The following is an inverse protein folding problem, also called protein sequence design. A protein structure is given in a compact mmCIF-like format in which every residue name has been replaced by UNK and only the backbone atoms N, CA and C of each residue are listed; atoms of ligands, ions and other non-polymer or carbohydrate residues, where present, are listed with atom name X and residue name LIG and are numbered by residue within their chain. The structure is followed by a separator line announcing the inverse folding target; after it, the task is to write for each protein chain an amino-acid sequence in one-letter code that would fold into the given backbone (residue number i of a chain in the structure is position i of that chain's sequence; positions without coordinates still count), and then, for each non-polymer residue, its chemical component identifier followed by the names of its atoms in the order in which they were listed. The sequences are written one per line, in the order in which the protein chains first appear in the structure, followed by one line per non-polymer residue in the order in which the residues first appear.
data_IF_181552670696
#
_entry.id   IF_181552670696
#
_cell.length_a   1.000
_cell.length_b   1.000
_cell.length_c   1.000
_cell.angle_alpha   90.00
_cell.angle_beta   90.00
_cell.angle_gamma   90.00
#
_symmetry.space_group_name_H-M   'P 1'
#
loop_
_entity.id
_entity.type
_entity.pdbx_description
1 polymer ?
#
# COMPACT_ATOMS: atom_id res chain seq x y z
N UNK A 1 -31.11 32.83 -66.19
CA UNK A 1 -32.56 32.83 -65.68
C UNK A 1 -32.10 32.18 -64.82
N UNK A 2 -32.40 33.34 -63.47
CA UNK A 2 -33.10 33.68 -62.73
C UNK A 2 -34.17 33.58 -62.46
N UNK A 3 -34.57 32.68 -61.01
CA UNK A 3 -35.39 32.68 -60.01
C UNK A 3 -35.11 31.99 -58.64
N UNK A 4 -34.36 32.56 -57.91
CA UNK A 4 -34.76 33.39 -56.43
C UNK A 4 -35.26 32.35 -55.36
N UNK A 5 -35.73 32.34 -54.47
CA UNK A 5 -34.78 32.89 -52.78
C UNK A 5 -35.86 32.63 -51.85
N UNK A 6 -35.26 32.45 -50.51
CA UNK A 6 -35.91 32.22 -49.23
C UNK A 6 -36.44 31.17 -49.14
N UNK A 7 -36.29 31.01 -47.70
CA UNK A 7 -35.74 31.50 -46.67
C UNK A 7 -35.84 30.48 -45.27
N UNK A 8 -35.66 30.70 -43.64
CA UNK A 8 -35.59 29.79 -42.62
C UNK A 8 -34.93 28.67 -42.13
N UNK A 9 -33.91 28.45 -41.08
CA UNK A 9 -34.63 29.20 -39.67
C UNK A 9 -35.12 28.16 -38.77
N UNK A 10 -34.73 27.42 -38.25
CA UNK A 10 -35.27 26.72 -36.62
C UNK A 10 -35.73 25.45 -36.70
N UNK A 11 -35.83 24.73 -35.98
CA UNK A 11 -36.36 24.13 -35.14
C UNK A 11 -35.82 22.33 -35.07
N UNK A 12 -35.50 21.74 -34.23
CA UNK A 12 -36.43 21.53 -32.78
C UNK A 12 -35.31 21.42 -31.83
N UNK A 13 -35.49 22.57 -30.76
CA UNK A 13 -35.31 21.77 -29.41
C UNK A 13 -36.96 22.00 -28.93
N UNK A 14 -37.20 20.99 -27.66
CA UNK A 14 -38.08 21.18 -26.80
C UNK A 14 -38.88 19.90 -27.04
N UNK A 15 -39.42 18.88 -25.82
CA UNK A 15 -39.46 19.10 -24.40
C UNK A 15 -39.72 18.05 -23.72
N UNK A 16 -39.47 17.27 -22.58
CA UNK A 16 -40.27 18.06 -21.31
C UNK A 16 -39.64 17.23 -20.01
N UNK A 17 -39.30 18.17 -19.12
CA UNK A 17 -39.36 17.77 -17.92
C UNK A 17 -40.20 18.24 -17.25
N UNK A 18 -41.13 17.56 -16.28
CA UNK A 18 -41.73 17.75 -15.19
C UNK A 18 -41.50 16.42 -14.05
N UNK A 19 -41.48 16.71 -12.98
CA UNK A 19 -41.53 16.00 -11.59
C UNK A 19 -42.65 15.43 -10.86
N UNK A 20 -42.75 13.97 -10.49
CA UNK A 20 -43.13 13.97 -9.07
C UNK A 20 -42.12 13.72 -8.07
N UNK A 21 -42.11 14.18 -6.90
CA UNK A 21 -41.67 14.18 -5.69
C UNK A 21 -42.17 13.45 -4.88
N UNK A 22 -41.50 12.03 -4.27
CA UNK A 22 -41.51 11.90 -2.65
C UNK A 22 -40.29 11.42 -2.57
N UNK A 23 -39.35 12.29 -1.49
CA UNK A 23 -38.65 11.72 -0.30
C UNK A 23 -39.87 11.50 0.66
N UNK A 24 -39.56 10.15 1.46
CA UNK A 24 -38.13 10.32 2.16
C UNK A 24 -37.95 8.77 3.08
N UNK A 25 -36.59 9.09 3.25
CA UNK A 25 -36.00 8.17 4.32
C UNK A 25 -35.38 6.64 4.14
N UNK A 26 -34.02 6.38 3.19
CA UNK A 26 -33.39 5.33 3.59
C UNK A 26 -32.59 5.44 3.03
N UNK A 27 -31.38 5.35 3.95
CA UNK A 27 -29.57 6.09 3.63
C UNK A 27 -29.28 5.29 2.63
N UNK A 28 -29.05 6.62 1.48
CA UNK A 28 -27.80 6.20 0.48
C UNK A 28 -26.84 5.16 0.78
N UNK A 29 -26.97 4.18 0.40
CA UNK A 29 -25.33 3.66 0.39
C UNK A 29 -24.43 4.45 -0.68
N UNK A 30 -23.70 4.78 -0.14
CA UNK A 30 -22.68 5.28 -1.36
C UNK A 30 -21.85 4.33 -2.30
N UNK A 31 -23.00 4.02 -3.67
CA UNK A 31 -22.53 2.87 -4.52
C UNK A 31 -21.12 3.18 -4.84
N UNK A 32 -19.67 2.43 -3.86
CA UNK A 32 -18.66 3.00 -4.53
C UNK A 32 -18.47 2.80 -6.01
N UNK A 33 -17.80 3.37 -6.42
CA UNK A 33 -17.80 3.36 -8.22
C UNK A 33 -16.35 2.18 -8.38
N UNK A 34 -17.10 1.16 -8.84
CA UNK A 34 -16.62 -0.10 -9.51
C UNK A 34 -14.78 0.52 -9.90
N UNK A 35 -13.46 0.26 -9.81
CA UNK A 35 -12.85 0.67 -10.73
C UNK A 35 -12.89 0.72 -11.99
N UNK A 36 -12.71 1.48 -12.75
CA UNK A 36 -13.07 1.67 -14.22
C UNK A 36 -11.85 0.08 -14.98
N UNK A 37 -12.37 -0.39 -15.34
CA UNK A 37 -11.63 -1.30 -16.11
C UNK A 37 -10.84 -1.66 -16.76
N UNK A 38 -9.09 -1.50 -16.87
CA UNK A 38 -8.21 -1.49 -17.38
C UNK A 38 -8.47 -2.02 -19.00
N UNK A 39 -7.87 -0.98 -19.93
CA UNK A 39 -7.67 -1.36 -21.22
C UNK A 39 -7.05 -2.84 -21.26
N UNK A 40 -7.82 -3.30 -21.88
CA UNK A 40 -7.40 -5.13 -21.84
C UNK A 40 -6.46 -5.65 -22.71
N UNK A 41 -6.02 -4.35 -24.09
CA UNK A 41 -5.85 -4.58 -24.90
C UNK A 41 -4.14 -4.83 -24.59
N UNK A 42 -3.43 -4.29 -23.59
CA UNK A 42 -2.40 -5.08 -23.33
C UNK A 42 -1.94 -6.29 -23.03
N UNK A 43 -3.05 -6.76 -22.28
CA UNK A 43 -3.09 -7.68 -21.86
C UNK A 43 -3.07 -8.48 -23.53
N UNK A 44 -3.77 -9.18 -24.01
CA UNK A 44 -4.25 -9.27 -25.33
C UNK A 44 -2.86 -9.67 -25.84
N UNK A 45 -1.93 -8.73 -26.22
CA UNK A 45 -0.79 -8.40 -27.39
C UNK A 45 0.59 -8.97 -25.67
N UNK A 46 0.11 -9.11 -24.78
CA UNK A 46 1.46 -9.48 -24.05
C UNK A 46 2.19 -10.91 -24.33
N UNK A 47 3.20 -10.93 -24.90
CA UNK A 47 3.86 -12.57 -25.21
C UNK A 47 4.70 -12.99 -23.71
N UNK A 48 4.69 -13.56 -23.61
CA UNK A 48 4.67 -14.80 -22.93
C UNK A 48 5.01 -16.16 -22.95
N UNK A 49 6.18 -17.43 -22.52
CA UNK A 49 6.04 -18.82 -22.03
C UNK A 49 5.90 -19.00 -20.85
N UNK A 50 5.99 -18.34 -19.67
CA UNK A 50 5.52 -18.67 -18.80
C UNK A 50 4.12 -19.34 -18.61
N UNK A 51 3.62 -20.59 -18.35
CA UNK A 51 2.43 -20.94 -18.55
C UNK A 51 1.27 -20.48 -17.27
N UNK A 52 2.13 -19.77 -15.90
CA UNK A 52 1.54 -19.10 -14.60
C UNK A 52 0.84 -17.84 -15.37
N UNK A 53 2.07 -17.21 -16.18
CA UNK A 53 1.66 -15.79 -16.67
C UNK A 53 0.56 -15.96 -16.99
N UNK A 54 0.59 -17.00 -18.86
CA UNK A 54 -0.44 -17.02 -19.54
C UNK A 54 -1.85 -17.48 -18.81
N UNK A 55 -1.70 -17.99 -17.65
CA UNK A 55 -2.89 -18.45 -17.39
C UNK A 55 -4.15 -16.88 -16.13
N UNK A 56 -2.41 -16.19 -15.87
CA UNK A 56 -2.97 -14.95 -15.00
C UNK A 56 -3.89 -14.32 -16.32
N UNK A 57 -2.94 -13.66 -17.51
CA UNK A 57 -3.22 -13.19 -18.58
C UNK A 57 -4.76 -13.40 -19.04
N UNK A 58 -5.31 -14.83 -19.21
CA UNK A 58 -6.49 -14.86 -19.42
C UNK A 58 -7.10 -14.98 -18.28
N UNK A 59 -6.71 -15.13 -17.05
CA UNK A 59 -7.95 -14.84 -15.72
C UNK A 59 -8.29 -13.45 -15.89
N UNK A 60 -7.08 -12.32 -16.15
CA UNK A 60 -7.84 -11.18 -16.27
C UNK A 60 -8.08 -11.06 -17.11
N UNK A 61 -8.09 -10.98 -18.22
CA UNK A 61 -9.38 -10.65 -19.38
C UNK A 61 -10.53 -11.51 -19.46
N UNK A 62 -10.61 -12.28 -18.51
CA UNK A 62 -11.76 -13.20 -18.21
C UNK A 62 -12.95 -11.92 -17.22
N UNK A 63 -12.04 -11.59 -15.85
CA UNK A 63 -12.73 -10.72 -15.22
C UNK A 63 -12.61 -9.57 -15.62
N UNK A 64 -12.13 -8.94 -16.18
CA UNK A 64 -12.14 -7.42 -16.88
C UNK A 64 -13.34 -7.59 -18.05
N UNK A 65 -13.49 -8.69 -19.08
CA UNK A 65 -14.54 -8.22 -19.74
C UNK A 65 -15.73 -8.93 -19.98
N UNK A 66 -15.75 -9.75 -18.53
CA UNK A 66 -17.10 -10.77 -18.16
C UNK A 66 -17.06 -12.08 -18.96
N UNK A 67 -16.18 -12.07 -19.71
CA UNK A 67 -16.16 -13.25 -20.56
C UNK A 67 -15.64 -14.74 -20.18
N UNK A 68 -16.32 -15.36 -19.71
CA UNK A 68 -16.18 -16.34 -18.82
C UNK A 68 -15.35 -17.53 -19.22
N UNK A 69 -13.83 -17.78 -19.10
CA UNK A 69 -12.88 -18.40 -19.07
C UNK A 69 -12.23 -20.02 -18.74
N UNK A 70 -12.78 -20.75 -18.34
CA UNK A 70 -12.74 -22.04 -17.46
C UNK A 70 -11.42 -22.92 -18.21
N UNK A 71 -11.27 -22.26 -19.08
CA UNK A 71 -10.15 -22.95 -19.21
C UNK A 71 -8.55 -22.46 -18.75
N UNK A 72 -9.20 -21.19 -18.34
CA UNK A 72 -7.87 -20.40 -17.93
C UNK A 72 -7.29 -21.52 -16.34
N UNK A 73 -8.34 -22.16 -15.35
CA UNK A 73 -7.71 -22.45 -14.41
C UNK A 73 -7.52 -23.95 -14.81
N UNK A 74 -7.74 -24.68 -15.99
CA UNK A 74 -6.90 -26.07 -16.25
C UNK A 74 -5.69 -25.72 -16.36
N UNK A 75 -5.10 -24.42 -16.62
CA UNK A 75 -3.61 -24.19 -16.91
C UNK A 75 -2.75 -23.95 -15.17
N UNK A 76 -3.40 -23.60 -14.27
CA UNK A 76 -2.92 -23.86 -12.85
C UNK A 76 -3.23 -25.05 -12.58
N UNK A 77 -3.88 -25.59 -12.18
CA UNK A 77 -4.09 -27.31 -12.43
C UNK A 77 -3.37 -28.04 -12.67
N UNK A 78 -2.63 -27.51 -13.66
CA UNK A 78 -2.19 -28.79 -14.65
C UNK A 78 -0.45 -27.94 -14.60
N UNK A 79 -0.16 -27.04 -14.07
CA UNK A 79 1.16 -26.67 -14.30
C UNK A 79 1.83 -27.75 -13.16
N UNK A 80 3.15 -28.26 -14.23
CA UNK A 80 3.98 -28.65 -13.40
C UNK A 80 5.91 -27.94 -13.98
N UNK A 81 5.75 -27.34 -12.57
CA UNK A 81 6.93 -26.16 -12.33
C UNK A 81 8.03 -27.18 -11.20
N UNK A 82 9.11 -26.86 -11.31
CA UNK A 82 10.37 -27.41 -10.58
C UNK A 82 10.56 -26.63 -9.30
N UNK A 83 9.81 -24.80 -9.56
CA UNK A 83 10.11 -24.34 -8.06
C UNK A 83 8.52 -24.88 -7.39
N UNK A 84 8.99 -24.96 -5.90
CA UNK A 84 7.45 -25.55 -5.39
C UNK A 84 6.35 -24.42 -4.80
N UNK A 85 7.21 -22.88 -4.74
CA UNK A 85 6.45 -21.79 -4.26
C UNK A 85 5.68 -21.25 -5.49
N UNK A 86 5.85 -21.66 -6.79
CA UNK A 86 5.15 -21.68 -7.70
C UNK A 86 3.86 -22.73 -7.85
N UNK A 87 4.20 -23.83 -7.41
CA UNK A 87 3.21 -24.85 -7.54
C UNK A 87 2.23 -24.83 -6.04
N UNK A 88 2.59 -24.09 -5.24
CA UNK A 88 1.40 -23.25 -4.24
C UNK A 88 0.86 -22.75 -4.94
N UNK A 89 1.41 -21.72 -5.59
CA UNK A 89 0.42 -20.33 -5.70
C UNK A 89 -0.75 -20.96 -6.90
N UNK A 90 -0.04 -21.66 -8.01
CA UNK A 90 -0.76 -22.09 -8.87
C UNK A 90 -2.00 -23.22 -8.59
N UNK A 91 -1.84 -23.83 -7.22
CA UNK A 91 -3.14 -24.64 -6.32
C UNK A 91 -3.93 -23.87 -5.61
N UNK A 92 -2.82 -23.09 -5.10
CA UNK A 92 -4.21 -21.89 -4.14
C UNK A 92 -4.92 -20.77 -5.20
N UNK A 93 -4.58 -20.73 -6.52
CA UNK A 93 -5.14 -20.27 -7.24
C UNK A 93 -6.49 -20.90 -7.67
N UNK A 94 -6.19 -22.12 -8.49
CA UNK A 94 -6.99 -22.76 -8.53
C UNK A 94 -7.97 -23.76 -7.66
N UNK A 95 -7.57 -23.60 -6.12
CA UNK A 95 -8.71 -24.08 -5.29
C UNK A 95 -9.27 -22.94 -4.96
N UNK A 96 -9.18 -21.99 -4.92
CA UNK A 96 -10.26 -20.58 -4.71
C UNK A 96 -11.25 -20.42 -6.31
N UNK A 97 -10.41 -20.76 -7.84
CA UNK A 97 -11.00 -20.40 -8.83
C UNK A 97 -11.76 -21.48 -9.34
N UNK A 98 -11.68 -22.56 -8.96
CA UNK A 98 -12.76 -23.72 -9.51
C UNK A 98 -13.88 -23.87 -9.45
N UNK A 99 -14.35 -23.00 -7.99
CA UNK A 99 -15.68 -23.04 -7.75
C UNK A 99 -16.52 -21.73 -8.69
N UNK A 100 -16.06 -20.84 -9.08
CA UNK A 100 -16.24 -20.02 -9.97
C UNK A 100 -16.95 -20.72 -11.54
N UNK A 101 -16.11 -21.64 -11.74
CA UNK A 101 -16.77 -22.46 -13.08
C UNK A 101 -17.57 -23.77 -12.76
N UNK A 102 -17.86 -23.93 -10.73
CA UNK A 102 -18.86 -24.42 -10.93
C UNK A 102 -18.09 -26.28 -10.35
N UNK A 103 -16.80 -26.30 -10.72
CA UNK A 103 -15.85 -27.63 -10.54
C UNK A 103 -15.57 -27.69 -9.25
N UNK A 104 -15.30 -28.98 -8.50
CA UNK A 104 -14.94 -29.05 -7.50
C UNK A 104 -13.64 -28.66 -6.90
N UNK A 105 -13.13 -27.88 -5.97
CA UNK A 105 -12.04 -27.35 -5.37
C UNK A 105 -10.80 -28.42 -4.42
N UNK A 106 -11.48 -29.23 -4.06
CA UNK A 106 -10.97 -30.33 -3.27
C UNK A 106 -9.44 -30.73 -3.56
N UNK A 107 -8.93 -31.26 -4.60
CA UNK A 107 -8.31 -31.50 -5.29
C UNK A 107 -7.07 -30.70 -5.35
N UNK A 108 -7.09 -29.41 -5.78
CA UNK A 108 -6.34 -28.54 -5.76
C UNK A 108 -6.17 -27.88 -4.08
N UNK A 109 -7.36 -28.03 -3.63
CA UNK A 109 -6.97 -27.15 -1.71
C UNK A 109 -5.97 -28.59 -1.44
N UNK A 110 -6.18 -29.72 -1.42
CA UNK A 110 -5.03 -30.81 -1.11
C UNK A 110 -4.24 -30.40 -1.95
N UNK A 111 -3.68 -30.00 -2.93
CA UNK A 111 -2.58 -30.06 -3.50
C UNK A 111 -1.96 -28.83 -2.86
N UNK A 112 -2.75 -27.67 -2.79
CA UNK A 112 -1.89 -26.57 -2.29
C UNK A 112 -1.50 -26.73 -0.95
N UNK A 113 -2.18 -27.47 -0.27
CA UNK A 113 -1.91 -28.40 1.40
C UNK A 113 -0.10 -28.95 1.27
N UNK A 114 -0.31 -29.71 0.65
CA UNK A 114 0.79 -30.58 0.27
C UNK A 114 2.23 -29.48 -0.22
N UNK A 115 2.18 -28.89 -0.77
CA UNK A 115 3.04 -27.52 -1.66
C UNK A 115 3.28 -26.58 -0.38
N UNK A 116 2.10 -26.07 0.47
CA UNK A 116 2.27 -25.24 1.35
C UNK A 116 3.33 -25.92 2.33
N UNK A 117 2.98 -27.00 2.92
CA UNK A 117 3.69 -28.12 3.67
C UNK A 117 5.48 -28.32 2.89
N UNK A 118 5.45 -28.44 2.58
CA UNK A 118 6.70 -28.40 1.43
C UNK A 118 7.47 -27.08 1.68
N UNK A 119 6.96 -25.99 1.40
CA UNK A 119 7.32 -24.29 1.25
C UNK A 119 7.69 -24.20 2.89
N UNK A 120 7.48 -24.77 4.05
CA UNK A 120 7.45 -24.16 5.37
C UNK A 120 6.04 -23.54 5.83
N UNK A 121 5.29 -23.23 5.10
CA UNK A 121 3.68 -22.77 5.48
C UNK A 121 2.83 -23.20 6.23
N UNK A 122 3.43 -24.20 6.65
CA UNK A 122 2.51 -25.00 8.05
C UNK A 122 1.27 -24.33 8.66
N UNK A 123 0.83 -23.51 8.52
CA UNK A 123 -0.67 -22.88 9.20
C UNK A 123 -1.54 -22.87 8.32
N UNK A 124 -0.96 -22.28 7.01
CA UNK A 124 -1.75 -22.64 5.63
C UNK A 124 -1.84 -23.85 5.20
N UNK A 125 -0.87 -24.76 5.14
CA UNK A 125 -1.54 -26.18 4.93
C UNK A 125 -2.04 -26.76 5.62
N UNK A 126 -2.60 -26.52 6.94
CA UNK A 126 -3.62 -26.96 8.00
C UNK A 126 -4.90 -26.23 7.65
N UNK A 127 -4.87 -24.94 6.84
CA UNK A 127 -6.22 -24.35 6.54
C UNK A 127 -6.76 -25.28 5.60
N UNK A 128 -5.63 -25.41 4.22
CA UNK A 128 -6.33 -26.11 3.01
C UNK A 128 -6.57 -27.11 3.37
N UNK A 129 -5.66 -28.26 4.05
CA UNK A 129 -6.73 -29.69 4.72
C UNK A 129 -7.46 -29.39 5.16
N UNK A 130 -7.86 -28.59 5.91
CA UNK A 130 -9.65 -28.00 7.13
C UNK A 130 -10.67 -27.83 5.60
N UNK A 131 -10.12 -26.80 4.98
CA UNK A 131 -11.42 -26.49 3.74
C UNK A 131 -11.38 -27.66 2.96
N UNK A 132 -10.48 -28.33 2.33
CA UNK A 132 -10.94 -29.87 1.60
C UNK A 132 -11.75 -30.33 2.49
N UNK A 133 -11.92 -30.69 3.78
CA UNK A 133 -12.84 -31.55 4.59
C UNK A 133 -13.99 -31.22 4.97
N UNK A 134 -14.45 -29.68 4.68
CA UNK A 134 -15.21 -28.80 4.92
C UNK A 134 -15.47 -28.69 6.37
N UNK A 135 -13.95 -28.74 6.91
CA UNK A 135 -13.98 -28.44 8.50
C UNK A 135 -13.84 -27.34 9.20
N UNK A 136 -12.79 -26.54 7.92
CA UNK A 136 -12.25 -25.18 8.53
C UNK A 136 -13.69 -24.12 9.51
N UNK A 137 -13.10 -23.72 10.57
CA UNK A 137 -13.80 -22.50 11.03
C UNK A 137 -12.47 -21.21 11.08
N UNK A 138 -12.94 -20.19 10.49
CA UNK A 138 -12.44 -19.14 10.61
C UNK A 138 -12.14 -18.65 12.06
N UNK A 139 -10.86 -18.11 13.12
CA UNK A 139 -10.55 -17.58 14.07
C UNK A 139 -10.21 -16.04 13.40
N UNK A 140 -11.08 -15.24 14.17
CA UNK A 140 -10.14 -13.93 14.00
C UNK A 140 -9.71 -13.55 15.79
N UNK A 141 -8.70 -12.27 15.10
CA UNK A 141 -8.07 -11.80 16.31
C UNK A 141 -8.66 -10.00 16.11
N UNK A 142 -7.35 -9.43 16.96
CA UNK A 142 -7.71 -8.32 16.69
C UNK A 142 -6.00 -7.70 17.29
N UNK A 143 -5.51 -6.61 16.75
CA UNK A 143 -3.94 -6.15 17.23
C UNK A 143 -4.66 -4.52 17.89
N UNK A 144 -4.29 -4.89 19.17
CA UNK A 144 -4.34 -3.04 20.17
C UNK A 144 -2.98 -2.34 20.25
N UNK A 145 -3.15 -1.27 19.35
CA UNK A 145 -1.85 -0.73 18.82
C UNK A 145 -1.71 0.23 20.55
N UNK A 146 -0.16 -0.25 21.07
CA UNK A 146 -0.11 0.15 22.37
C UNK A 146 0.49 1.36 22.27
N UNK A 147 0.49 2.60 22.36
CA UNK A 147 1.26 3.97 22.07
C UNK A 147 0.60 4.84 22.99
N UNK A 148 1.95 5.53 23.59
CA UNK A 148 2.47 6.80 24.52
C UNK A 148 3.31 7.67 24.16
N UNK A 149 3.58 8.62 23.78
CA UNK A 149 4.57 9.83 23.70
C UNK A 149 4.60 10.71 24.96
N UNK A 150 5.82 10.69 25.26
CA UNK A 150 6.23 11.53 26.92
C UNK A 150 6.71 12.76 25.95
N UNK A 151 6.00 13.80 26.81
CA UNK A 151 6.53 15.15 26.37
C UNK A 151 6.99 15.64 27.70
N UNK A 152 8.08 16.61 27.87
CA UNK A 152 8.61 16.92 29.25
C UNK A 152 8.00 18.42 29.16
N UNK A 153 7.57 18.65 30.33
CA UNK A 153 6.85 19.83 30.60
C UNK A 153 7.68 21.06 30.50
N UNK A 154 8.82 21.23 30.04
CA UNK A 154 9.85 22.30 29.95
C UNK A 154 10.32 22.34 28.00
N UNK A 155 9.33 21.41 27.67
CA UNK A 155 9.89 20.95 26.08
C UNK A 155 9.75 22.74 25.45
N UNK A 156 10.71 23.57 24.31
CA UNK A 156 10.23 23.88 23.40
C UNK A 156 10.16 23.74 22.37
N UNK A 157 11.09 22.52 22.01
CA UNK A 157 11.02 22.54 20.12
C UNK A 157 10.64 20.74 20.48
N UNK A 158 10.86 20.47 19.11
CA UNK A 158 10.44 19.07 19.04
C UNK A 158 11.39 18.73 17.47
N UNK A 159 12.06 17.41 17.35
CA UNK A 159 13.01 16.83 16.83
C UNK A 159 12.20 15.78 15.77
N UNK A 160 12.39 15.87 14.58
CA UNK A 160 11.66 14.74 13.72
C UNK A 160 12.77 14.41 12.91
N UNK A 161 12.63 12.79 12.72
CA UNK A 161 13.32 12.17 11.54
C UNK A 161 14.97 11.53 12.64
N UNK A 162 14.74 11.64 13.81
CA UNK A 162 15.79 10.86 14.19
C UNK A 162 15.86 9.42 14.12
N UNK A 163 14.50 9.06 13.54
CA UNK A 163 14.36 7.57 14.02
C UNK A 163 14.53 7.08 12.47
N UNK A 164 16.36 5.95 13.23
CA UNK A 164 16.67 5.43 11.87
C UNK A 164 16.56 3.45 12.18
N UNK A 165 16.57 3.29 10.66
CA UNK A 165 16.81 1.64 10.20
C UNK A 165 18.33 1.60 9.88
N UNK A 166 19.07 0.62 10.34
CA UNK A 166 20.75 0.68 10.04
C UNK A 166 20.59 -0.65 8.60
N UNK A 167 20.84 -0.64 7.92
CA UNK A 167 20.70 -1.35 6.76
C UNK A 167 22.26 -2.42 6.73
N UNK A 168 21.95 -3.44 7.01
CA UNK A 168 23.39 -4.53 6.70
C UNK A 168 23.50 -5.29 6.25
N UNK A 169 24.76 -5.93 5.44
CA UNK A 169 24.80 -6.57 4.53
C UNK A 169 23.79 -8.15 5.02
N UNK A 170 23.68 -8.23 4.03
CA UNK A 170 23.03 -10.03 4.03
C UNK A 170 21.35 -10.03 5.10
N UNK A 171 21.11 -8.36 5.20
CA UNK A 171 19.87 -8.44 5.98
C UNK A 171 18.77 -9.28 4.80
N UNK A 172 17.56 -9.42 5.51
CA UNK A 172 16.14 -10.26 4.74
C UNK A 172 15.43 -9.04 5.00
N UNK A 173 15.14 -8.89 3.79
CA UNK A 173 14.32 -7.56 3.18
C UNK A 173 12.67 -8.07 2.68
N UNK A 174 11.69 -8.76 3.51
CA UNK A 174 10.28 -8.88 2.70
C UNK A 174 9.53 -7.70 1.97
N UNK A 175 8.94 -8.25 1.52
CA UNK A 175 8.40 -6.86 0.28
C UNK A 175 6.76 -7.36 0.32
N UNK A 176 6.01 -6.29 0.05
CA UNK A 176 4.73 -6.70 -0.73
C UNK A 176 4.73 -7.03 -2.28
N UNK A 177 4.01 -7.60 -3.12
CA UNK A 177 4.02 -8.11 -4.61
C UNK A 177 4.20 -6.95 -5.50
N UNK A 178 2.45 -6.55 -5.14
CA UNK A 178 2.13 -5.55 -6.10
C UNK A 178 3.36 -4.47 -5.67
N UNK A 179 3.22 -3.78 -7.33
CA UNK A 179 3.92 -2.41 -7.41
C UNK A 179 5.67 -3.04 -7.11
N UNK A 180 6.39 -4.11 -6.40
CA UNK A 180 7.46 -3.98 -6.26
C UNK A 180 8.01 -5.67 -7.32
N UNK A 181 7.64 -6.52 -7.47
CA UNK A 181 8.09 -7.17 -8.55
C UNK A 181 7.18 -7.70 -9.83
N UNK A 182 5.99 -7.62 -9.35
CA UNK A 182 4.53 -7.65 -9.92
C UNK A 182 3.87 -6.34 -9.71
N UNK A 183 2.78 -6.41 -11.31
CA UNK A 183 1.97 -4.81 -11.15
C UNK A 183 1.26 -5.14 -12.33
N UNK A 184 -0.32 -5.94 -11.71
CA UNK A 184 -0.97 -6.29 -13.01
C UNK A 184 -1.51 -4.88 -13.68
N UNK A 185 -1.86 -3.70 -12.91
CA UNK A 185 -2.47 -2.77 -13.46
C UNK A 185 -1.51 -2.11 -14.26
N UNK A 186 -0.71 -2.42 -14.47
CA UNK A 186 0.81 -1.75 -15.19
C UNK A 186 1.35 -2.76 -16.09
N UNK A 187 0.61 -3.97 -16.51
CA UNK A 187 0.93 -5.24 -16.74
C UNK A 187 2.38 -5.99 -16.93
N UNK A 188 3.25 -5.37 -15.59
CA UNK A 188 4.65 -5.98 -15.00
C UNK A 188 3.92 -6.97 -14.49
N UNK A 189 4.02 -7.86 -15.53
CA UNK A 189 3.44 -9.55 -14.78
C UNK A 189 3.81 -10.92 -14.59
N UNK A 190 5.44 -10.25 -14.43
CA UNK A 190 6.46 -11.49 -14.35
C UNK A 190 6.36 -11.99 -12.53
N UNK A 191 6.16 -13.11 -12.95
CA UNK A 191 6.10 -14.24 -12.13
C UNK A 191 7.45 -15.18 -11.54
N UNK A 192 8.07 -14.16 -10.69
CA UNK A 192 9.12 -14.26 -10.34
C UNK A 192 9.09 -14.72 -8.50
N UNK A 193 9.09 -15.43 -7.97
CA UNK A 193 8.83 -16.07 -6.98
C UNK A 193 9.90 -16.69 -6.08
N UNK A 194 11.37 -16.24 -6.69
CA UNK A 194 12.55 -16.83 -6.07
C UNK A 194 12.57 -16.22 -4.59
N UNK A 195 12.99 -16.54 -3.51
CA UNK A 195 13.19 -16.30 -2.21
C UNK A 195 13.79 -14.90 -2.09
N UNK A 196 14.88 -14.99 -3.44
CA UNK A 196 15.92 -13.72 -3.34
C UNK A 196 16.16 -12.79 -5.07
N UNK A 197 14.74 -11.96 -4.77
CA UNK A 197 14.68 -11.44 -6.19
C UNK A 197 16.21 -10.21 -6.63
N UNK A 198 16.23 -10.50 -7.31
CA UNK A 198 17.57 -9.49 -8.57
C UNK A 198 16.92 -8.25 -8.51
N UNK A 199 17.98 -6.60 -7.72
CA UNK A 199 17.43 -5.91 -7.56
C UNK A 199 16.84 -5.16 -8.78
N UNK A 200 17.62 -4.93 -9.97
CA UNK A 200 17.51 -4.83 -11.26
C UNK A 200 16.17 -5.31 -12.13
N UNK A 201 15.13 -6.56 -11.11
CA UNK A 201 14.48 -6.52 -12.01
C UNK A 201 13.22 -6.07 -10.67
N UNK A 202 13.66 -5.17 -10.19
CA UNK A 202 12.34 -4.41 -9.45
C UNK A 202 11.45 -3.33 -10.21
N UNK A 203 10.18 -3.24 -10.20
CA UNK A 203 9.72 -2.24 -11.00
C UNK A 203 10.14 -0.88 -10.00
N UNK A 204 10.39 -0.32 -11.35
CA UNK A 204 10.75 1.41 -11.06
C UNK A 204 9.96 2.68 -10.62
N UNK A 205 9.21 2.05 -9.71
CA UNK A 205 7.98 3.22 -9.52
C UNK A 205 7.33 2.89 -8.07
N UNK A 206 6.61 3.38 -6.98
CA UNK A 206 6.50 3.35 -6.44
C UNK A 206 7.39 2.27 -5.27
N UNK A 207 6.43 1.40 -3.93
CA UNK A 207 7.50 0.40 -3.23
C UNK A 207 8.70 -0.10 -3.93
N UNK A 208 8.84 -0.54 -4.88
CA UNK A 208 9.65 -0.88 -5.80
C UNK A 208 10.97 0.22 -6.20
N UNK A 209 10.37 0.78 -6.42
CA UNK A 209 11.40 2.00 -6.26
C UNK A 209 12.42 2.42 -5.17
N UNK A 210 11.56 2.44 -3.95
CA UNK A 210 11.65 2.50 -2.65
C UNK A 210 12.82 1.25 -2.34
N UNK A 211 12.73 -0.26 -2.64
CA UNK A 211 13.36 -1.51 -1.99
C UNK A 211 14.73 -1.12 -2.89
N UNK A 212 14.43 -1.01 -4.42
CA UNK A 212 15.73 -0.86 -5.39
C UNK A 212 16.70 0.37 -4.68
N UNK A 213 16.60 1.13 -4.06
CA UNK A 213 16.99 2.53 -3.11
C UNK A 213 17.78 1.70 -2.12
N UNK A 214 16.89 1.16 -1.36
CA UNK A 214 17.89 0.34 -0.22
C UNK A 214 18.93 -0.94 -0.75
N UNK A 215 18.73 -1.26 -1.86
CA UNK A 215 19.48 -2.61 -2.34
C UNK A 215 21.09 -1.42 -3.13
N UNK A 216 20.60 -0.42 -3.51
CA UNK A 216 21.80 0.46 -4.05
C UNK A 216 22.75 0.46 -2.95
N UNK A 217 22.21 1.03 -1.53
CA UNK A 217 23.13 1.23 -0.25
C UNK A 217 23.43 -0.17 0.93
N UNK A 218 23.21 -1.36 0.48
CA UNK A 218 23.51 -2.52 1.11
C UNK A 218 23.03 -3.68 0.35
N UNK A 219 24.15 -4.48 0.17
CA UNK A 219 23.72 -5.72 -0.37
C UNK A 219 22.90 -6.80 0.72
N UNK A 220 21.43 -6.45 0.25
CA UNK A 220 20.55 -7.01 1.19
C UNK A 220 19.85 -8.39 0.47
N UNK A 221 19.27 -9.18 0.98
CA UNK A 221 18.26 -10.66 0.29
C UNK A 221 16.79 -10.06 0.25
N UNK A 222 16.40 -9.74 -0.89
CA UNK A 222 14.86 -9.65 -1.30
C UNK A 222 14.22 -10.69 -1.06
N UNK A 223 13.16 -10.82 -0.49
CA UNK A 223 12.09 -11.88 -0.93
C UNK A 223 10.96 -11.08 -1.15
N UNK A 224 9.87 -11.46 -2.00
CA UNK A 224 8.50 -11.12 -2.16
C UNK A 224 7.76 -12.10 -1.82
N UNK A 225 7.22 -11.47 -0.95
CA UNK A 225 5.95 -12.19 0.26
C UNK A 225 4.78 -12.51 -0.61
N UNK A 226 4.92 -13.43 -1.50
CA UNK A 226 3.54 -13.60 -2.26
C UNK A 226 2.54 -14.59 -1.75
N UNK A 227 1.30 -14.38 -2.31
CA UNK A 227 0.17 -15.64 -1.77
C UNK A 227 -0.21 -15.32 -0.28
N UNK A 228 -1.32 -14.99 -0.29
CA UNK A 228 -2.11 -15.04 1.20
C UNK A 228 -3.28 -15.34 1.40
N UNK A 229 -3.24 -15.92 2.11
CA UNK A 229 -4.99 -16.76 2.64
C UNK A 229 -5.85 -15.28 3.58
N UNK A 230 -7.03 -14.93 2.80
CA UNK A 230 -8.12 -13.72 3.44
C UNK A 230 -8.93 -14.73 3.82
N UNK A 231 -9.93 -14.20 5.02
CA UNK A 231 -11.26 -14.69 5.46
C UNK A 231 -11.96 -13.61 5.47
N UNK A 232 -13.45 -13.67 5.35
CA UNK A 232 -14.17 -12.79 5.81
C UNK A 232 -15.22 -12.63 6.99
N UNK A 233 -15.32 -11.45 7.40
CA UNK A 233 -15.86 -11.26 8.53
C UNK A 233 -17.32 -10.27 8.84
N UNK A 234 -18.44 -10.42 8.77
CA UNK A 234 -19.44 -9.58 8.04
C UNK A 234 -18.85 -8.99 6.30
N UNK A 235 -18.57 -7.59 6.11
CA UNK A 235 -18.34 -7.40 5.32
C UNK A 235 -16.75 -6.58 4.48
N UNK A 236 -16.56 -7.16 6.00
CA UNK A 236 -14.62 -6.94 5.95
C UNK A 236 -13.92 -7.95 5.45
N UNK A 237 -12.54 -8.12 4.94
CA UNK A 237 -11.94 -9.30 4.72
C UNK A 237 -10.72 -9.09 5.67
N UNK A 238 -9.57 -10.53 6.18
CA UNK A 238 -8.51 -9.99 7.25
C UNK A 238 -7.70 -11.23 6.68
N UNK A 239 -6.01 -10.34 6.95
CA UNK A 239 -5.11 -11.36 6.99
C UNK A 239 -4.49 -12.28 7.95
N UNK A 240 -4.18 -13.72 7.71
CA UNK A 240 -3.61 -14.20 8.81
C UNK A 240 -2.03 -13.57 9.28
N UNK A 241 -2.41 -14.11 10.86
CA UNK A 241 -0.89 -13.88 11.76
C UNK A 241 -0.09 -15.18 11.36
N UNK A 242 1.52 -15.48 12.01
CA UNK A 242 1.57 -16.53 12.00
C UNK A 242 1.01 -18.03 12.54
N UNK A 243 -0.10 -17.99 12.62
CA UNK A 243 -0.41 -19.06 13.26
C UNK A 243 -2.29 -19.30 12.81
N UNK A 244 -2.24 -18.40 11.63
CA UNK A 244 -3.57 -18.75 11.08
C UNK A 244 -4.69 -18.04 11.67
N UNK A 245 -4.85 -17.04 12.60
CA UNK A 245 -5.59 -16.24 13.12
C UNK A 245 -5.61 -15.10 12.32
N UNK A 246 -6.87 -14.68 11.96
CA UNK A 246 -7.06 -13.63 10.80
C UNK A 246 -7.22 -12.58 11.83
N UNK A 247 -6.42 -11.24 11.51
CA UNK A 247 -6.62 -9.98 12.16
C UNK A 247 -6.28 -9.01 11.79
N UNK A 248 -5.86 -8.68 10.62
CA UNK A 248 -5.35 -7.51 10.16
C UNK A 248 -6.47 -7.56 8.50
N UNK A 249 -6.99 -6.06 8.51
CA UNK A 249 -8.17 -5.93 8.00
C UNK A 249 -7.09 -5.50 6.02
N UNK A 250 -7.81 -6.47 5.51
CA UNK A 250 -7.72 -6.17 3.57
C UNK A 250 -8.37 -5.65 3.14
N UNK A 251 -8.03 -4.40 2.73
CA UNK A 251 -8.89 -3.25 1.95
C UNK A 251 -9.71 -4.11 0.95
N UNK A 252 -10.83 -3.67 1.09
CA UNK A 252 -11.97 -4.72 -0.37
C UNK A 252 -11.94 -4.46 -1.47
N UNK A 253 -10.80 -3.15 -1.94
CA UNK A 253 -10.68 -3.42 -3.52
C UNK A 253 -9.53 -3.67 -3.79
N UNK A 254 -8.85 -4.36 -2.68
CA UNK A 254 -7.89 -5.86 -3.38
C UNK A 254 -8.22 -6.96 -3.27
N UNK A 255 -9.24 -7.19 -2.32
CA UNK A 255 -10.15 -8.20 -3.03
C UNK A 255 -10.71 -8.71 -3.96
N UNK A 256 -10.75 -7.07 -4.87
CA UNK A 256 -11.58 -7.47 -6.46
C UNK A 256 -10.65 -7.39 -7.68
N UNK A 257 -9.60 -7.26 -6.99
CA UNK A 257 -7.80 -7.59 -8.50
C UNK A 257 -8.74 -8.86 -9.19
N UNK A 258 -8.36 -8.55 -10.39
CA UNK A 258 -8.46 -9.56 -11.45
C UNK A 258 -7.83 -10.81 -11.42
N UNK A 259 -6.80 -10.63 -10.11
CA UNK A 259 -5.68 -11.17 -9.58
C UNK A 259 -5.81 -12.33 -8.24
N UNK A 260 -6.82 -11.81 -7.79
CA UNK A 260 -7.41 -12.21 -6.18
C UNK A 260 -8.40 -13.28 -6.29
N UNK A 261 -8.59 -14.43 -6.17
CA UNK A 261 -9.49 -15.68 -5.79
C UNK A 261 -10.35 -15.59 -5.06
N UNK A 262 -11.56 -16.05 -5.08
CA UNK A 262 -12.24 -16.10 -4.14
C UNK A 262 -13.57 -17.17 -3.83
N UNK A 263 -13.99 -17.77 -2.95
CA UNK A 263 -14.51 -19.09 -2.74
C UNK A 263 -15.34 -18.90 -1.54
N UNK A 264 -16.50 -18.19 -1.33
CA UNK A 264 -17.39 -18.20 -0.21
C UNK A 264 -16.79 -17.05 0.42
N UNK A 265 -16.50 -17.69 2.19
CA UNK A 265 -15.97 -16.51 3.10
C UNK A 265 -14.35 -16.87 3.13
N UNK A 266 -13.57 -17.54 2.30
CA UNK A 266 -12.11 -17.25 1.73
C UNK A 266 -11.83 -16.97 0.71
N UNK A 267 -10.49 -16.32 0.39
CA UNK A 267 -9.76 -15.97 -0.69
C UNK A 267 -8.32 -16.59 -0.71
N UNK A 268 -7.66 -16.10 -1.81
CA UNK A 268 -6.60 -16.17 -2.14
C UNK A 268 -5.56 -15.25 -2.77
N UNK A 269 -5.22 -14.50 -2.53
CA UNK A 269 -4.35 -12.94 -2.91
C UNK A 269 -3.44 -13.29 -3.26
N UNK A 270 -3.13 -13.33 -4.54
CA UNK A 270 -1.78 -13.41 -5.45
C UNK A 270 -0.55 -12.56 -4.93
N UNK A 271 -1.57 -11.33 -5.47
CA UNK A 271 -0.49 -10.51 -5.36
C UNK A 271 -0.73 -9.59 -4.48
N UNK A 272 0.05 -9.84 -3.23
CA UNK A 272 0.10 -9.22 -1.84
C UNK A 272 0.28 -7.48 -2.02
N UNK A 273 -0.52 -6.74 -1.46
CA UNK A 273 -0.90 -5.23 -1.04
C UNK A 273 -1.08 -5.03 0.05
N UNK A 274 0.16 -4.50 0.65
CA UNK A 274 0.21 -3.63 2.06
C UNK A 274 0.88 -4.36 3.26
N UNK A 275 1.43 -3.61 4.22
CA UNK A 275 1.61 -4.99 5.60
C UNK A 275 0.87 -5.76 5.94
N UNK A 276 -0.26 -5.56 5.68
CA UNK A 276 -1.54 -6.45 6.30
C UNK A 276 -1.72 -7.71 5.83
N UNK A 277 -1.12 -7.67 4.48
CA UNK A 277 -1.06 -8.89 3.49
C UNK A 277 -0.01 -9.88 3.67
N UNK A 278 0.71 -9.31 4.20
CA UNK A 278 2.15 -10.00 4.06
C UNK A 278 2.78 -10.41 5.51
N UNK A 279 2.17 -10.54 6.54
CA UNK A 279 2.34 -10.87 8.11
C UNK A 279 3.08 -12.30 8.05
N UNK A 280 1.86 -13.17 8.15
CA UNK A 280 2.50 -14.30 8.09
C UNK A 280 3.94 -14.61 7.41
N UNK A 281 3.58 -14.39 6.02
CA UNK A 281 5.12 -14.97 4.97
C UNK A 281 6.52 -14.24 6.06
N UNK A 282 6.08 -12.75 6.41
CA UNK A 282 7.39 -12.03 6.91
C UNK A 282 7.79 -12.85 8.13
N UNK A 283 6.91 -13.39 8.52
CA UNK A 283 7.39 -13.93 9.92
C UNK A 283 7.90 -15.72 9.52
N UNK A 284 7.20 -16.17 8.94
CA UNK A 284 7.85 -17.35 8.00
C UNK A 284 9.21 -17.17 7.39
N UNK A 285 9.41 -16.68 6.88
CA UNK A 285 10.36 -16.40 5.75
C UNK A 285 12.22 -15.55 6.57
N UNK A 286 11.49 -15.37 7.86
CA UNK A 286 11.97 -14.58 9.17
C UNK A 286 12.84 -13.09 8.24
N UNK A 287 12.06 -12.55 7.92
CA UNK A 287 12.16 -11.47 7.46
C UNK A 287 12.71 -10.55 8.27
N UNK A 288 13.86 -9.79 8.37
CA UNK A 288 14.39 -8.57 9.65
C UNK A 288 13.72 -7.12 8.99
N UNK A 289 13.58 -7.10 8.12
CA UNK A 289 12.70 -5.70 7.16
C UNK A 289 11.54 -5.94 6.72
N UNK A 290 10.39 -5.54 6.51
CA UNK A 290 9.33 -5.67 6.22
C UNK A 290 8.90 -4.38 5.51
N UNK A 291 8.89 -4.19 4.12
CA UNK A 291 8.15 -3.02 3.09
C UNK A 291 7.02 -3.58 2.40
N UNK A 292 6.11 -2.51 2.72
CA UNK A 292 5.02 -2.74 1.76
C UNK A 292 3.76 -1.11 2.22
N UNK A 293 2.50 -1.51 1.87
CA UNK A 293 2.11 -0.10 1.80
C UNK A 293 1.32 0.08 3.11
N UNK A 294 1.47 1.31 3.72
CA UNK A 294 0.81 1.29 5.20
C UNK A 294 -0.55 2.36 5.12
N UNK A 295 -1.28 2.70 4.26
CA UNK A 295 -2.34 3.34 3.97
C UNK A 295 -3.65 3.01 4.23
N UNK A 296 -4.05 2.60 5.51
CA UNK A 296 -4.97 1.60 5.97
C UNK A 296 -4.62 1.53 7.58
N UNK A 297 -5.39 1.65 8.66
CA UNK A 297 -6.01 1.17 9.69
C UNK A 297 -5.25 -0.17 9.81
N UNK A 298 -5.74 -1.15 9.37
CA UNK A 298 -5.76 -2.89 9.56
C UNK A 298 -3.84 -3.05 8.77
N UNK A 299 -3.13 -1.83 7.98
CA UNK A 299 -1.84 -2.22 8.02
C UNK A 299 -1.43 -1.34 8.64
N UNK A 300 -1.57 -0.42 9.57
CA UNK A 300 -0.94 -0.15 10.76
C UNK A 300 -0.79 -1.04 12.10
N UNK A 301 -1.64 -1.55 12.18
CA UNK A 301 -2.13 -2.72 13.51
C UNK A 301 -1.08 -4.02 12.92
N UNK A 302 -0.81 -4.48 11.65
CA UNK A 302 0.09 -5.15 10.80
C UNK A 302 1.14 -4.76 11.16
N UNK A 303 1.76 -3.72 10.82
CA UNK A 303 3.49 -3.28 11.12
C UNK A 303 3.28 -3.04 12.52
N UNK A 304 2.49 -2.55 13.44
CA UNK A 304 2.70 -2.57 14.95
C UNK A 304 2.82 -4.11 15.20
N UNK A 305 2.21 -5.13 14.49
CA UNK A 305 2.28 -6.68 15.15
C UNK A 305 3.40 -7.02 15.10
N UNK A 306 4.00 -6.93 13.57
CA UNK A 306 5.53 -7.44 13.33
C UNK A 306 6.63 -6.80 14.04
N UNK A 307 6.22 -5.41 14.64
CA UNK A 307 7.24 -4.37 15.12
C UNK A 307 7.55 -5.34 16.77
N UNK A 308 6.06 -6.01 17.29
CA UNK A 308 6.45 -6.45 18.50
C UNK A 308 6.93 -7.75 18.32
N UNK A 309 7.00 -8.54 17.33
CA UNK A 309 7.54 -9.81 16.91
C UNK A 309 9.65 -9.28 16.70
N UNK A 310 9.59 -8.25 16.75
CA UNK A 310 11.20 -7.72 16.28
C UNK A 310 11.29 -7.64 15.12
N UNK A 311 10.78 -7.82 14.11
CA UNK A 311 11.20 -6.67 13.38
C UNK A 311 10.81 -5.30 12.87
N UNK A 312 11.59 -5.29 11.93
CA UNK A 312 11.77 -3.26 11.41
C UNK A 312 10.37 -3.19 10.33
N UNK A 313 9.53 -1.79 10.29
CA UNK A 313 8.77 -2.21 9.15
C UNK A 313 8.87 -0.86 8.93
N UNK A 314 9.07 -0.56 7.28
CA UNK A 314 8.94 0.56 6.06
C UNK A 314 7.41 0.37 5.86
N UNK A 315 6.85 1.82 5.73
CA UNK A 315 5.75 2.38 4.86
C UNK A 315 5.41 3.13 4.20
N UNK A 316 6.34 3.56 3.24
CA UNK A 316 6.52 4.76 2.08
C UNK A 316 5.73 5.21 2.01
N UNK A 317 4.09 4.52 1.63
CA UNK A 317 2.92 5.15 2.04
C UNK A 317 1.88 5.16 3.61
N UNK A 318 2.47 6.20 4.45
CA UNK A 318 2.41 6.10 5.38
C UNK A 318 0.64 6.94 6.05
N UNK A 319 0.13 7.00 5.14
CA UNK A 319 -1.44 7.68 5.54
C UNK A 319 -1.90 7.87 6.97
N UNK A 320 -1.63 6.29 7.65
CA UNK A 320 -2.15 5.82 9.03
C UNK A 320 -1.22 5.61 9.89
N UNK A 321 -0.07 6.17 9.66
CA UNK A 321 1.55 6.09 10.45
C UNK A 321 1.29 7.00 12.39
N UNK A 322 0.24 7.89 11.72
CA UNK A 322 -0.59 8.85 13.04
C UNK A 322 -0.82 7.92 14.18
N UNK A 323 -1.86 6.93 14.18
CA UNK A 323 -1.84 5.65 14.95
C UNK A 323 -0.94 5.09 15.89
N UNK A 324 0.39 4.74 15.30
CA UNK A 324 1.53 4.54 16.01
C UNK A 324 2.57 5.92 16.10
N UNK A 325 1.79 6.24 16.35
CA UNK A 325 2.54 7.74 17.13
C UNK A 325 2.85 7.60 18.26
N UNK A 326 4.30 7.26 18.72
CA UNK A 326 4.75 6.77 20.08
C UNK A 326 4.40 5.41 20.27
N UNK A 327 4.46 4.91 19.77
CA UNK A 327 4.26 3.20 19.85
C UNK A 327 5.09 2.12 20.41
N UNK A 328 5.08 1.72 21.23
CA UNK A 328 6.08 0.40 21.83
C UNK A 328 5.86 -0.97 21.73
N UNK A 329 7.10 -0.84 20.77
CA UNK A 329 7.23 -2.94 20.33
C UNK A 329 9.28 -2.45 20.39
N UNK A 330 9.84 -3.56 19.78
CA UNK A 330 10.87 -4.11 20.00
C UNK A 330 11.48 -3.85 18.64
N UNK A 331 10.47 -3.76 17.26
CA UNK A 331 11.53 -3.27 16.28
C UNK A 331 11.39 -1.83 15.58
N UNK A 332 11.44 -1.12 14.76
CA UNK A 332 11.22 0.24 14.43
C UNK A 332 10.34 0.27 13.48
N UNK A 333 9.33 1.06 13.67
CA UNK A 333 8.32 1.38 12.40
C UNK A 333 9.10 2.86 11.86
N UNK A 334 9.10 3.14 10.50
CA UNK A 334 8.89 4.26 9.64
C UNK A 334 7.82 3.93 8.75
N UNK A 335 7.17 5.42 8.67
CA UNK A 335 6.83 5.65 7.37
C UNK A 335 7.42 5.98 6.00
N UNK A 336 6.99 7.61 5.50
CA UNK A 336 8.03 8.05 4.29
C UNK A 336 9.24 8.31 5.22
N UNK A 337 10.16 8.50 4.98
CA UNK A 337 11.59 8.59 5.01
C UNK A 337 12.96 7.98 3.62
N UNK A 338 13.96 9.14 3.68
CA UNK A 338 15.08 9.07 3.00
C UNK A 338 15.79 7.66 3.11
N UNK A 339 16.42 6.74 1.84
CA UNK A 339 17.30 6.02 2.32
C UNK A 339 18.93 6.31 1.80
N UNK A 340 19.39 7.00 2.48
CA UNK A 340 20.69 7.10 2.68
C UNK A 340 21.86 6.53 3.07
N UNK A 341 23.42 7.24 2.71
CA UNK A 341 24.51 6.82 3.06
C UNK A 341 24.65 7.81 4.80
N UNK A 342 25.12 6.96 5.83
CA UNK A 342 25.08 8.02 6.91
C UNK A 342 26.90 7.62 7.37
N UNK A 343 27.99 8.21 7.01
CA UNK A 343 29.62 7.92 7.28
C UNK A 343 29.84 6.40 6.67
N UNK A 344 29.32 6.14 5.64
CA UNK A 344 29.18 5.17 4.50
C UNK A 344 28.80 4.05 4.90
N UNK A 345 27.46 3.89 5.98
CA UNK A 345 26.69 3.04 6.13
C UNK A 345 25.05 3.35 5.74
N UNK A 346 24.41 2.36 4.95
CA UNK A 346 23.72 2.41 4.37
C UNK A 346 22.60 2.37 5.33
N UNK A 347 21.03 3.88 5.73
CA UNK A 347 20.13 3.97 6.77
C UNK A 347 19.06 3.89 5.75
N UNK A 348 17.80 3.71 6.59
CA UNK A 348 16.63 4.39 6.51
C UNK A 348 16.03 5.30 7.45
N UNK A 349 15.81 6.54 7.47
CA UNK A 349 15.29 7.42 8.05
C UNK A 349 16.91 8.92 8.96
N UNK A 350 16.54 8.61 9.48
CA UNK A 350 18.50 9.68 10.30
C UNK A 350 18.34 11.21 9.71
N UNK A 351 17.37 11.84 9.77
CA UNK A 351 16.78 13.01 9.02
C UNK A 351 16.42 13.96 10.07
N UNK A 352 17.49 14.20 11.04
CA UNK A 352 16.61 14.98 11.98
C UNK A 352 16.35 16.52 11.69
N UNK A 353 15.55 17.11 11.74
CA UNK A 353 15.01 18.75 11.41
C UNK A 353 14.38 19.16 12.83
N UNK A 354 14.88 20.53 13.53
CA UNK A 354 14.21 20.95 14.60
C UNK A 354 13.16 22.02 14.33
N UNK A 355 11.83 21.61 14.87
CA UNK A 355 11.01 22.98 15.22
C UNK A 355 10.66 23.21 16.43
N UNK A 356 10.58 24.39 16.62
CA UNK A 356 10.05 25.12 17.69
C UNK A 356 8.22 25.02 17.98
N UNK A 357 7.80 24.84 19.19
CA UNK A 357 6.92 24.02 19.11
C UNK A 357 5.66 25.06 19.35
N UNK A 358 6.16 26.59 19.51
CA UNK A 358 5.36 28.00 19.41
C UNK A 358 5.86 28.34 17.93
N UNK A 359 6.74 27.84 17.17
CA UNK A 359 6.73 27.94 15.25
C UNK A 359 5.25 27.62 14.77
N UNK A 360 4.67 28.57 14.30
CA UNK A 360 3.59 28.53 12.99
C UNK A 360 3.72 27.01 11.99
N UNK A 361 3.48 25.91 11.79
CA UNK A 361 3.38 24.99 11.11
C UNK A 361 1.64 24.47 9.76
N UNK A 362 2.17 25.23 8.78
CA UNK A 362 1.06 24.75 7.38
C UNK A 362 1.07 23.57 7.37
N UNK A 363 -0.13 22.95 7.50
CA UNK A 363 -0.55 21.29 7.71
C UNK A 363 -1.40 21.15 6.42
N UNK A 364 -0.90 20.41 5.25
CA UNK A 364 -1.77 19.82 4.32
C UNK A 364 -2.91 19.31 4.74
N UNK A 365 -4.21 19.12 4.37
CA UNK A 365 -5.50 18.25 4.48
C UNK A 365 -6.41 18.11 3.66
N UNK A 366 -7.20 17.05 3.52
CA UNK A 366 -8.06 17.31 2.64
C UNK A 366 -9.54 16.51 3.01
N UNK A 367 -10.56 16.87 2.56
CA UNK A 367 -11.65 15.71 2.69
C UNK A 367 -12.13 14.97 1.65
N UNK A 368 -11.19 15.01 0.38
CA UNK A 368 -11.86 14.56 -0.77
C UNK A 368 -11.67 12.95 -0.71
N UNK A 369 -12.35 11.97 -1.58
CA UNK A 369 -11.97 10.76 -1.84
C UNK A 369 -10.60 9.86 -2.47
N UNK A 370 -10.70 8.92 -2.87
CA UNK A 370 -9.78 8.42 -3.69
C UNK A 370 -9.28 8.71 -5.31
N UNK A 371 -8.74 9.23 -5.34
CA UNK A 371 -7.05 9.18 -5.35
C UNK A 371 -6.72 10.19 -4.07
N UNK A 372 -7.07 11.79 -4.03
CA UNK A 372 -6.70 12.65 -3.17
C UNK A 372 -6.65 12.46 -1.67
N UNK A 373 -7.54 11.33 -1.15
CA UNK A 373 -7.69 11.09 0.15
C UNK A 373 -6.27 11.24 1.13
N UNK A 374 -5.29 10.87 -0.14
CA UNK A 374 -3.52 10.41 0.88
C UNK A 374 -2.77 11.86 1.22
N UNK A 375 -3.74 13.27 0.75
CA UNK A 375 -3.27 14.60 1.21
C UNK A 375 -3.73 14.77 2.48
N UNK A 376 -4.45 13.74 3.32
CA UNK A 376 -4.52 14.33 4.92
C UNK A 376 -3.91 13.22 5.19
N UNK A 377 -2.75 12.52 5.09
CA UNK A 377 -2.04 12.03 5.84
C UNK A 377 -1.41 12.76 7.03
N UNK A 378 -0.33 14.20 6.33
CA UNK A 378 0.14 15.25 7.06
C UNK A 378 -1.11 15.60 8.59
N UNK A 379 -1.77 16.14 7.83
CA UNK A 379 -3.30 16.28 9.28
C UNK A 379 -3.61 15.40 10.16
N UNK A 380 -3.55 14.52 9.52
CA UNK A 380 -3.88 12.99 10.38
C UNK A 380 -2.69 12.78 11.76
N UNK A 381 -1.41 12.61 11.21
CA UNK A 381 0.05 12.86 12.10
C UNK A 381 -0.15 14.01 13.16
N UNK A 382 -0.40 14.90 12.49
CA UNK A 382 -0.28 16.49 13.46
C UNK A 382 -1.70 16.80 13.95
N UNK A 383 -3.23 15.90 13.69
CA UNK A 383 -3.98 15.84 14.60
C UNK A 383 -3.81 15.27 16.14
N UNK A 384 -3.15 13.94 15.87
CA UNK A 384 -2.84 12.62 16.93
C UNK A 384 -1.72 13.62 17.91
N UNK A 385 -0.44 14.34 17.18
CA UNK A 385 0.43 14.57 17.51
C UNK A 385 0.11 16.24 18.60
N UNK A 386 -0.70 16.85 18.65
CA UNK A 386 -1.62 17.88 19.38
C UNK A 386 -2.28 17.66 20.73
N UNK A 387 -2.42 16.41 20.54
CA UNK A 387 -3.26 15.59 21.42
C UNK A 387 -2.01 15.41 23.05
N UNK A 388 -0.68 15.08 22.32
CA UNK A 388 -0.07 14.87 23.57
C UNK A 388 1.31 16.70 23.96
N UNK A 389 1.03 17.35 22.81
CA UNK A 389 1.66 18.58 22.80
C UNK A 389 1.40 19.63 22.14
N UNK A 390 1.05 20.61 22.82
CA UNK A 390 0.56 21.83 22.28
C UNK A 390 1.19 22.53 20.75
N UNK A 391 0.55 22.58 19.74
CA UNK A 391 1.71 23.26 18.62
C UNK A 391 0.62 24.27 18.02
N UNK A 392 1.22 25.33 17.28
CA UNK A 392 0.73 26.02 16.67
C UNK A 392 0.19 25.66 15.09
N UNK A 393 -0.45 25.18 14.88
CA UNK A 393 -1.48 24.68 13.88
C UNK A 393 -1.77 25.07 12.94
N UNK A 394 -1.52 25.21 11.52
CA UNK A 394 -2.96 25.63 10.40
C UNK A 394 -3.15 24.60 9.90
N UNK A 395 -4.25 24.21 9.78
CA UNK A 395 -4.44 23.01 8.59
C UNK A 395 -5.33 23.70 6.88
N UNK A 396 -4.85 23.16 5.93
CA UNK A 396 -5.12 23.43 5.06
C UNK A 396 -5.55 22.73 4.15
N UNK A 397 -6.69 22.77 3.98
CA UNK A 397 -7.60 22.14 2.58
C UNK A 397 -7.35 22.09 1.31
N UNK A 398 -7.08 21.16 0.76
CA UNK A 398 -7.29 21.07 -0.55
C UNK A 398 -7.77 19.94 -1.57
N UNK A 399 -8.58 19.94 -2.61
CA UNK A 399 -9.31 19.99 -3.48
C UNK A 399 -8.60 19.13 -4.12
N UNK A 400 -7.52 19.00 -4.91
CA UNK A 400 -7.12 19.18 -6.29
C UNK A 400 -5.37 18.69 -6.01
N UNK A 401 -5.04 17.66 -6.85
CA UNK A 401 -3.36 17.57 -7.33
C UNK A 401 -2.99 19.14 -7.46
N UNK A 402 -1.47 19.34 -7.05
CA UNK A 402 -0.59 20.38 -7.49
C UNK A 402 -1.35 21.73 -6.87
N UNK A 403 -1.84 21.95 -5.21
CA UNK A 403 -2.19 22.92 -5.03
C UNK A 403 -1.57 22.96 -3.49
N UNK A 404 -0.01 22.67 -3.61
CA UNK A 404 0.78 22.82 -2.42
C UNK A 404 1.23 24.16 -2.64
N UNK A 405 1.09 25.34 -3.12
CA UNK A 405 1.31 26.86 -3.36
C UNK A 405 0.08 27.31 -2.36
N UNK A 406 -0.88 26.87 -1.97
CA UNK A 406 -1.79 27.24 -1.34
C UNK A 406 -1.01 27.28 0.30
N UNK A 407 -0.60 26.29 0.69
CA UNK A 407 0.15 25.88 1.83
C UNK A 407 1.67 27.30 1.74
N UNK A 408 2.64 26.94 1.06
CA UNK A 408 3.25 27.58 1.28
C UNK A 408 3.62 29.13 0.98
N UNK A 409 2.37 29.73 0.29
CA UNK A 409 2.07 31.20 0.36
C UNK A 409 1.47 31.63 2.11
N UNK A 410 1.34 30.95 2.61
CA UNK A 410 1.06 31.08 4.27
C UNK A 410 2.16 31.91 5.06
N UNK A 411 3.23 32.31 4.47
CA UNK A 411 4.56 32.57 4.71
C UNK A 411 4.37 32.26 6.21
N UNK A 412 4.55 31.14 6.38
CA UNK A 412 5.35 30.24 7.69
C UNK A 412 6.64 29.63 7.54
N UNK A 413 7.43 28.81 8.25
CA UNK A 413 8.91 28.61 8.37
C UNK A 413 8.76 27.28 8.22
N UNK A 414 7.40 26.36 8.47
CA UNK A 414 7.32 24.82 8.88
C UNK A 414 6.27 24.67 7.59
N UNK A 415 6.25 23.76 6.88
CA UNK A 415 5.06 22.96 6.27
C UNK A 415 4.56 21.49 6.41
N UNK A 416 4.24 20.71 6.33
CA UNK A 416 3.50 19.22 6.46
C UNK A 416 2.73 18.81 5.52
N UNK A 417 3.67 18.26 4.27
CA UNK A 417 2.81 18.22 3.13
C UNK A 417 2.87 16.31 2.99
N UNK A 418 1.97 16.42 1.32
CA UNK A 418 2.35 15.31 0.65
C UNK A 418 3.19 15.85 -1.10
N UNK A 419 4.16 15.30 -1.11
CA UNK A 419 4.30 15.27 -2.29
C UNK A 419 4.40 14.77 -3.11
N UNK A 420 3.35 13.97 -4.37
CA UNK A 420 3.41 13.51 -5.24
C UNK A 420 3.05 13.32 -6.92
N UNK A 421 3.18 14.63 -6.97
CA UNK A 421 3.48 14.88 -8.72
C UNK A 421 5.20 16.21 -8.48
N UNK A 422 5.52 15.96 -10.04
CA UNK A 422 6.41 17.15 -10.66
C UNK A 422 6.49 18.16 -9.78
N UNK A 423 5.25 19.09 -10.52
CA UNK A 423 5.29 20.23 -10.07
C UNK A 423 5.00 20.44 -8.57
N UNK A 424 4.44 19.98 -8.05
CA UNK A 424 4.46 19.76 -6.12
C UNK A 424 6.11 19.67 -5.64
N UNK A 425 7.05 18.74 -5.98
CA UNK A 425 8.06 18.94 -6.21
C UNK A 425 8.70 20.41 -6.43
N UNK A 426 8.86 20.60 -7.70
CA UNK A 426 9.49 21.70 -8.20
C UNK A 426 9.13 23.19 -7.29
N UNK A 427 7.76 23.26 -6.93
CA UNK A 427 7.04 24.23 -6.07
C UNK A 427 7.87 24.34 -4.51
N UNK A 428 7.94 22.98 -3.96
CA UNK A 428 8.56 23.12 -2.75
C UNK A 428 9.85 23.07 -2.57
N UNK A 429 10.61 22.81 -3.75
CA UNK A 429 12.57 23.00 -3.94
C UNK A 429 12.52 24.10 -4.27
N UNK A 430 12.11 25.45 -4.86
CA UNK A 430 11.65 27.00 -5.24
C UNK A 430 11.33 27.67 -3.82
N UNK A 431 10.50 26.82 -3.29
CA UNK A 431 10.09 27.52 -1.40
C UNK A 431 11.14 27.61 -0.76
N UNK A 432 11.64 26.05 -0.55
CA UNK A 432 12.97 25.85 0.58
C UNK A 432 14.39 26.69 0.05
N UNK A 433 14.36 26.84 -1.44
CA UNK A 433 15.65 27.74 -1.77
C UNK A 433 15.44 29.02 -1.29
N UNK A 434 14.41 29.66 -1.15
CA UNK A 434 14.12 31.09 -0.29
C UNK A 434 14.67 31.60 1.03
N UNK A 435 14.81 30.78 1.68
CA UNK A 435 15.58 30.47 2.97
C UNK A 435 15.86 29.43 3.76
N UNK A 436 16.76 29.31 4.23
CA UNK A 436 17.25 27.88 5.17
C UNK A 436 16.86 27.85 6.33
N UNK A 437 15.80 28.65 6.38
CA UNK A 437 14.87 28.50 7.79
C UNK A 437 13.69 27.38 7.07
N UNK A 438 13.73 27.93 6.15
CA UNK A 438 11.97 26.92 5.60
C UNK A 438 12.63 25.62 5.80
N UNK A 439 11.59 24.95 6.30
CA UNK A 439 11.82 23.36 6.54
C UNK A 439 10.40 22.65 5.62
N UNK A 440 10.42 21.36 5.64
CA UNK A 440 9.28 20.47 5.12
C UNK A 440 9.43 19.35 6.04
N UNK A 441 7.77 19.02 6.10
CA UNK A 441 7.84 17.33 7.08
C UNK A 441 6.93 16.45 5.63
N UNK A 442 7.68 15.67 5.19
CA UNK A 442 6.97 14.77 4.08
C UNK A 442 5.89 13.64 4.31
N UNK A 443 5.13 13.18 4.00
CA UNK A 443 4.04 12.32 4.58
C UNK A 443 3.60 11.61 2.79
N UNK A 444 3.33 10.55 2.74
CA UNK A 444 3.03 10.11 1.77
C UNK A 444 3.46 10.06 0.59
N UNK A 445 5.09 10.51 0.82
CA UNK A 445 5.71 10.96 -0.75
C UNK A 445 7.00 9.92 -0.69
N UNK A 446 6.98 9.04 0.04
CA UNK A 446 8.46 8.06 -0.02
C UNK A 446 8.25 7.08 -0.95
N UNK A 447 6.98 7.14 -1.62
CA UNK A 447 6.74 6.23 -2.75
C UNK A 447 7.22 6.60 -4.17
N UNK A 448 7.62 8.09 -4.08
CA UNK A 448 7.51 9.16 -5.58
C UNK A 448 9.16 9.12 -5.80
N UNK A 449 10.04 9.06 -6.52
CA UNK A 449 11.89 8.72 -6.57
C UNK A 449 12.14 10.21 -6.94
N UNK A 450 11.42 11.83 -7.02
CA UNK A 450 11.44 12.96 -6.80
C UNK A 450 11.36 13.43 -5.15
N UNK A 451 10.56 12.57 -4.14
CA UNK A 451 10.78 12.95 -2.96
C UNK A 451 12.00 12.48 -2.11
N UNK A 452 12.52 11.47 -2.44
CA UNK A 452 13.76 10.82 -2.28
C UNK A 452 14.81 11.78 -2.37
N UNK A 453 15.16 12.50 -3.67
CA UNK A 453 15.94 13.43 -4.28
C UNK A 453 15.63 14.92 -3.57
N UNK A 454 14.45 15.68 -2.97
CA UNK A 454 14.46 16.30 -1.87
C UNK A 454 14.60 16.08 -0.46
N UNK A 455 15.11 14.79 0.00
CA UNK A 455 15.56 14.75 1.24
C UNK A 455 17.17 14.84 0.57
N UNK A 456 17.71 14.57 -0.27
CA UNK A 456 19.34 14.34 -0.67
C UNK A 456 19.44 15.72 -0.41
N UNK A 457 18.82 16.46 -1.68
CA UNK A 457 19.22 18.27 -1.78
C UNK A 457 18.95 18.65 -0.43
N UNK A 458 18.03 18.49 0.24
CA UNK A 458 18.02 19.44 1.22
C UNK A 458 17.93 19.01 3.00
N UNK A 459 19.10 18.35 3.04
CA UNK A 459 19.30 17.38 4.58
C UNK A 459 19.18 17.83 5.82
N UNK A 460 18.92 19.09 6.31
CA UNK A 460 19.12 19.61 6.87
C UNK A 460 17.57 20.48 7.13
N UNK A 461 16.41 21.02 5.68
CA UNK A 461 15.08 21.50 6.43
C UNK A 461 14.38 20.48 5.82
N UNK A 462 14.48 19.21 5.27
CA UNK A 462 13.28 18.08 4.50
C UNK A 462 13.67 17.04 6.06
N UNK A 463 12.86 16.69 6.37
CA UNK A 463 12.54 15.65 7.20
C UNK A 463 11.30 14.25 6.72
N UNK A 464 10.88 14.01 7.71
CA UNK A 464 9.51 13.10 7.93
C UNK A 464 9.03 12.60 9.20
N UNK A 465 7.45 12.36 8.98
CA UNK A 465 6.81 12.04 9.94
C UNK A 465 7.22 10.71 11.45
N UNK A 466 7.99 11.89 11.77
CA UNK A 466 9.04 10.98 12.90
C UNK A 466 8.07 9.81 14.01
N UNK A 467 7.34 8.42 14.35
CA UNK A 467 6.51 8.22 15.13
C UNK A 467 7.11 8.46 16.28
N UNK A 468 8.61 8.89 16.87
CA UNK A 468 8.70 8.88 18.03
C UNK A 468 9.75 10.20 17.98
N UNK A 469 8.57 11.50 17.87
CA UNK A 469 9.38 12.61 17.73
C UNK A 469 9.97 13.01 19.13
N UNK A 470 11.37 13.72 19.21
CA UNK A 470 12.08 14.21 21.18
C UNK A 470 11.87 15.22 21.01
N UNK A 471 11.70 15.50 21.83
CA UNK A 471 10.96 16.82 22.62
C UNK A 471 12.14 17.42 23.45
N UNK A 472 13.29 18.93 23.17
CA UNK A 472 13.94 19.31 23.93
C UNK A 472 13.56 20.60 24.34
N UNK A 473 14.58 21.23 25.45
CA UNK A 473 14.10 22.26 26.00
C UNK A 473 15.03 23.34 25.15
#
# INVERSE_FOLDING_TARGET
MVKNILGSARANLLRTVVLCAVAPILGAVAVRALPEIPDLSGYQSYKTYDPIVMADLRYIVWRGSGVKDCAALSLYRDLRDQNPDRQLMAKAIAAFGEPECGQSNMLALKQAAEYARSVGRKPEADIFDQLAQKAFKPQFGKTDIAAELKVPAKAKAMVLGETTIVLKPGMRVGTQVERVARDWASYEMRWDLSRKLIPATLIGYHEGAFVHKIAEFANIEITPLAGTLIAKKGEQWYGPDEKGIFRFEVLPDKVTYPTTHVAGDMGWIEDTHGISAVVSQALEFNSQVVVGCGDSEGKAEAAFYLAQKGLDVVMPGDRYTNLLLGYKAKGVIIGTAPVKLVKGTGVIGHQPVKFMLNEPIAVEDTEEDYPLQYYDAPARYFRQLTKYVALNVRYVPVTAADQIQSILDLGTSAVAVRVATQNEDTSLREWLLKSPDHRAILFHSGLYPFAQKLFEDFPTQVTFGDLHPKFTE
#
